data_IF_629439297146
#
_entry.id   IF_629439297146
#
_cell.length_a   1.000
_cell.length_b   1.000
_cell.length_c   1.000
_cell.angle_alpha   90.00
_cell.angle_beta   90.00
_cell.angle_gamma   90.00
#
_symmetry.space_group_name_H-M   'P 1'
#
loop_
_entity.id
_entity.type
_entity.pdbx_description
1 polymer ?
#
# COMPACT_ATOMS: atom_id res chain seq x y z
N UNK A 1 -10.83 7.41 8.56
CA UNK A 1 -10.42 8.37 9.23
C UNK A 1 -8.63 8.22 9.31
N UNK A 2 -8.15 7.46 8.19
CA UNK A 2 -6.77 7.75 7.59
C UNK A 2 -6.53 8.86 7.04
N UNK A 3 -7.68 9.37 5.86
CA UNK A 3 -7.41 10.73 5.63
C UNK A 3 -7.12 12.13 6.40
N UNK A 4 -7.81 12.10 7.55
CA UNK A 4 -7.30 13.50 8.97
C UNK A 4 -6.12 13.27 9.23
N UNK A 5 -5.22 11.69 9.19
CA UNK A 5 -4.31 11.47 9.98
C UNK A 5 -3.27 11.61 8.86
N UNK A 6 -3.75 11.51 7.44
CA UNK A 6 -2.27 11.62 7.01
C UNK A 6 -2.64 13.21 6.43
N UNK A 7 -3.46 14.42 6.00
CA UNK A 7 -3.98 15.47 6.22
C UNK A 7 -3.03 16.29 7.28
N UNK A 8 -3.03 15.73 8.74
CA UNK A 8 -2.73 16.72 9.40
C UNK A 8 -0.98 16.17 9.80
N UNK A 9 -0.60 14.93 9.10
CA UNK A 9 0.63 14.20 9.34
C UNK A 9 1.28 14.99 8.51
N UNK A 10 1.13 15.67 6.79
CA UNK A 10 1.61 16.26 6.35
C UNK A 10 2.19 17.99 6.40
N UNK A 11 1.65 18.24 7.40
CA UNK A 11 1.46 19.58 7.94
C UNK A 11 3.02 19.62 8.77
N UNK A 12 2.99 18.55 9.81
CA UNK A 12 4.20 18.50 10.77
C UNK A 12 5.34 18.39 9.84
N UNK A 13 6.26 17.75 9.22
CA UNK A 13 7.19 17.51 9.04
C UNK A 13 7.64 19.29 8.23
N UNK A 14 6.35 20.10 7.64
CA UNK A 14 6.98 21.09 7.11
C UNK A 14 7.40 22.06 8.25
N UNK A 15 6.85 21.99 9.71
CA UNK A 15 6.71 23.09 10.55
C UNK A 15 8.21 22.04 11.20
N UNK A 16 8.81 21.12 11.28
CA UNK A 16 9.51 20.26 12.16
C UNK A 16 10.92 21.08 11.56
N UNK A 17 10.63 20.31 10.21
CA UNK A 17 12.31 20.69 9.36
C UNK A 17 12.37 22.15 8.87
N UNK A 18 11.76 23.29 9.56
CA UNK A 18 11.92 24.57 9.35
C UNK A 18 12.16 25.17 10.19
N UNK A 19 11.94 24.73 11.58
CA UNK A 19 11.85 25.42 12.93
C UNK A 19 13.00 24.78 13.95
N UNK A 20 13.54 23.55 13.42
CA UNK A 20 14.17 22.35 14.47
C UNK A 20 14.40 21.45 13.32
N UNK A 21 15.92 20.82 14.15
CA UNK A 21 16.64 19.78 13.20
C UNK A 21 15.57 18.66 13.07
N UNK A 22 15.43 17.81 11.90
CA UNK A 22 14.84 17.26 11.36
C UNK A 22 14.67 16.08 12.52
N UNK A 23 15.36 15.40 12.86
CA UNK A 23 15.40 14.81 14.14
C UNK A 23 14.08 14.80 14.69
N UNK A 24 14.04 16.03 15.61
CA UNK A 24 12.89 16.34 16.32
C UNK A 24 11.25 15.63 15.96
N UNK A 25 11.25 15.69 14.37
CA UNK A 25 10.00 15.34 13.77
C UNK A 25 9.90 13.59 14.42
N UNK A 26 10.89 12.85 14.35
CA UNK A 26 10.82 11.38 14.82
C UNK A 26 10.49 11.13 16.08
N UNK A 27 10.81 12.17 17.11
CA UNK A 27 10.96 12.08 18.57
C UNK A 27 9.35 12.80 18.57
N UNK A 28 8.68 13.47 18.32
CA UNK A 28 7.27 13.70 17.99
C UNK A 28 6.43 12.95 18.00
N UNK A 29 6.38 11.92 16.82
CA UNK A 29 6.04 10.74 16.23
C UNK A 29 6.42 9.51 17.56
N UNK A 30 7.21 9.39 18.26
CA UNK A 30 7.27 8.17 18.90
C UNK A 30 6.51 9.21 20.40
N UNK A 31 6.67 9.93 20.94
CA UNK A 31 5.71 10.70 21.61
C UNK A 31 4.21 10.41 21.56
N UNK A 32 3.87 10.38 20.37
CA UNK A 32 1.72 11.01 20.09
C UNK A 32 2.24 9.31 19.99
N UNK A 33 2.90 8.40 19.59
CA UNK A 33 2.50 7.36 19.20
C UNK A 33 2.34 6.63 20.77
N UNK A 34 3.50 6.40 21.57
CA UNK A 34 3.38 6.65 23.23
C UNK A 34 1.77 7.05 23.83
N UNK A 35 1.71 8.28 23.42
CA UNK A 35 0.26 8.70 24.41
C UNK A 35 -1.02 7.67 23.90
N UNK A 36 -1.09 7.45 22.41
CA UNK A 36 -1.91 6.50 22.09
C UNK A 36 -1.83 5.03 22.35
N UNK A 37 -0.66 4.69 22.59
CA UNK A 37 -0.51 3.12 23.38
C UNK A 37 -1.19 3.09 24.56
N UNK A 38 -0.59 4.45 25.09
CA UNK A 38 -1.10 4.36 26.78
C UNK A 38 -2.71 4.60 26.86
N UNK A 39 -2.86 5.34 26.08
CA UNK A 39 -4.97 5.53 26.28
C UNK A 39 -5.66 3.97 25.90
N UNK A 40 -4.73 3.23 24.75
CA UNK A 40 -5.53 2.35 24.28
C UNK A 40 -4.86 1.18 25.08
N UNK A 41 -3.73 1.00 25.99
CA UNK A 41 -3.68 0.04 27.14
C UNK A 41 -4.52 0.42 28.17
N UNK A 42 -5.01 0.92 28.44
CA UNK A 42 -5.48 1.69 29.57
C UNK A 42 -7.12 1.76 29.29
N UNK A 43 -7.85 1.86 28.51
CA UNK A 43 -9.72 1.98 28.32
C UNK A 43 -9.70 0.71 27.40
N UNK A 44 -8.94 0.34 26.82
CA UNK A 44 -9.84 -1.31 26.12
C UNK A 44 -9.29 -2.44 26.62
N UNK A 45 -10.25 -3.07 27.56
CA UNK A 45 -9.99 -4.40 28.00
C UNK A 45 -10.16 -5.02 27.78
N UNK A 46 -8.89 -6.20 28.18
CA UNK A 46 -8.59 -7.48 27.52
C UNK A 46 -9.59 -8.52 27.47
N UNK A 47 -9.37 -9.23 26.25
CA UNK A 47 -10.29 -10.28 25.68
C UNK A 47 -10.15 -11.25 26.97
N UNK A 48 -11.58 -11.65 27.25
CA UNK A 48 -11.36 -13.12 28.29
C UNK A 48 -10.99 -13.98 27.91
N UNK A 49 -10.96 -14.09 26.40
CA UNK A 49 -10.31 -15.35 25.93
C UNK A 49 -9.61 -15.10 25.14
N UNK A 50 -8.33 -15.83 24.49
CA UNK A 50 -7.60 -15.51 23.36
C UNK A 50 -8.68 -16.32 22.15
N UNK A 51 -8.59 -15.23 21.06
CA UNK A 51 -8.98 -15.95 19.98
C UNK A 51 -8.21 -17.61 19.43
N UNK A 52 -7.09 -17.86 19.36
CA UNK A 52 -6.03 -18.93 19.56
C UNK A 52 -4.94 -19.08 21.01
N UNK A 53 -5.36 -19.80 21.71
CA UNK A 53 -5.23 -20.14 22.77
C UNK A 53 -3.77 -20.86 22.25
N UNK A 54 -3.40 -21.17 21.47
CA UNK A 54 -2.27 -22.28 20.76
C UNK A 54 -1.42 -21.56 19.43
N UNK A 55 -1.85 -20.58 19.32
CA UNK A 55 -1.42 -19.97 18.20
C UNK A 55 0.46 -19.61 18.23
N UNK A 56 1.32 -19.96 17.09
CA UNK A 56 2.39 -19.72 17.03
C UNK A 56 2.60 -18.71 16.35
N UNK A 57 3.78 -17.97 16.48
CA UNK A 57 4.76 -17.29 15.73
C UNK A 57 5.98 -17.75 15.09
N UNK A 58 5.87 -17.50 13.67
CA UNK A 58 7.04 -18.00 12.68
C UNK A 58 7.91 -16.94 12.90
N UNK A 59 8.74 -16.76 13.49
CA UNK A 59 9.83 -15.93 14.18
C UNK A 59 10.88 -16.26 12.84
N UNK A 60 11.24 -17.33 12.44
CA UNK A 60 12.29 -17.20 11.14
C UNK A 60 11.42 -17.06 9.79
N UNK A 61 10.16 -17.73 9.72
CA UNK A 61 10.11 -17.17 8.09
C UNK A 61 9.50 -15.51 8.18
N UNK A 62 9.42 -15.13 9.34
CA UNK A 62 9.46 -13.59 9.55
C UNK A 62 10.57 -12.96 9.28
N UNK A 63 11.85 -13.15 10.20
CA UNK A 63 12.94 -13.25 9.90
C UNK A 63 13.31 -12.78 8.46
N UNK A 64 12.87 -14.04 7.95
CA UNK A 64 13.90 -14.37 6.32
C UNK A 64 12.96 -13.27 5.20
N UNK A 65 11.33 -13.36 5.70
CA UNK A 65 10.37 -12.42 4.83
C UNK A 65 10.83 -10.93 4.91
N UNK A 66 10.96 -10.32 6.13
CA UNK A 66 11.39 -8.93 6.40
C UNK A 66 12.23 -8.14 5.76
N UNK A 67 13.92 -9.32 6.66
CA UNK A 67 15.12 -9.09 5.80
C UNK A 67 15.30 -9.00 4.22
N UNK A 68 14.59 -10.34 3.47
CA UNK A 68 14.57 -10.25 2.16
C UNK A 68 13.55 -9.08 1.38
N UNK A 69 12.91 -8.38 1.86
CA UNK A 69 12.40 -6.97 1.75
C UNK A 69 13.03 -6.09 1.52
N UNK A 70 13.53 -5.83 2.86
CA UNK A 70 14.19 -4.65 3.19
C UNK A 70 15.13 -4.63 1.88
N UNK A 71 16.05 -5.86 2.06
CA UNK A 71 17.40 -5.61 1.11
C UNK A 71 17.28 -5.57 0.01
N UNK A 72 16.12 -6.04 -0.80
CA UNK A 72 15.63 -5.57 -1.89
C UNK A 72 15.39 -4.51 -1.92
N UNK A 73 14.38 -4.09 -1.06
CA UNK A 73 13.51 -2.53 -1.49
C UNK A 73 15.22 -1.18 -1.37
N UNK A 74 16.05 -1.69 -0.31
CA UNK A 74 17.32 -0.83 -0.10
C UNK A 74 18.22 -1.17 -1.38
N UNK A 75 18.57 -1.93 -2.09
CA UNK A 75 19.18 -1.96 -3.54
C UNK A 75 18.21 -0.93 -4.53
N UNK A 76 17.52 -1.15 -4.55
CA UNK A 76 16.71 -0.45 -5.60
C UNK A 76 16.50 1.52 -5.41
N UNK A 77 16.35 1.22 -3.80
CA UNK A 77 16.56 2.75 -3.50
C UNK A 77 17.51 3.37 -3.40
N UNK A 78 19.38 3.24 -3.44
CA UNK A 78 20.08 3.26 -3.10
C UNK A 78 21.03 3.40 -4.36
N UNK A 79 20.43 2.77 -5.44
CA UNK A 79 20.78 2.48 -6.74
C UNK A 79 21.29 3.89 -7.16
N UNK A 80 20.02 4.46 -7.69
CA UNK A 80 19.96 5.58 -8.24
C UNK A 80 21.28 6.77 -7.56
N UNK A 81 21.56 6.69 -5.84
CA UNK A 81 21.89 7.28 -5.50
C UNK A 81 23.70 7.05 -5.52
N UNK A 82 23.95 5.97 -5.29
CA UNK A 82 25.32 5.79 -5.59
C UNK A 82 26.24 5.68 -6.84
N UNK A 83 24.83 5.39 -7.90
CA UNK A 83 25.66 4.67 -9.34
C UNK A 83 25.55 3.23 -9.61
N UNK A 84 26.62 3.05 -10.82
CA UNK A 84 26.57 1.73 -11.40
C UNK A 84 27.71 1.05 -10.55
N UNK A 85 28.95 1.64 -10.73
CA UNK A 85 30.24 1.23 -9.83
C UNK A 85 30.24 0.64 -8.71
N UNK A 86 29.03 0.83 -8.08
CA UNK A 86 28.92 0.26 -6.60
C UNK A 86 28.91 -1.02 -6.23
N UNK A 87 29.58 -1.99 -6.30
CA UNK A 87 29.56 -3.84 -6.21
C UNK A 87 28.99 -4.17 -5.02
N UNK A 88 28.46 -3.37 -4.12
CA UNK A 88 27.70 -3.99 -3.14
C UNK A 88 26.22 -4.36 -3.41
N UNK A 89 25.77 -3.18 -4.55
CA UNK A 89 24.13 -3.14 -4.82
C UNK A 89 23.93 -5.00 -5.83
N UNK A 90 24.99 -5.16 -6.48
CA UNK A 90 24.60 -6.47 -7.13
C UNK A 90 24.89 -7.40 -6.05
N UNK A 91 25.79 -7.49 -5.35
CA UNK A 91 25.62 -8.44 -4.00
C UNK A 91 24.60 -8.46 -3.13
N UNK A 92 24.47 -7.42 -2.71
CA UNK A 92 23.16 -7.32 -2.03
C UNK A 92 21.62 -7.76 -2.79
N UNK A 93 21.66 -7.20 -4.37
CA UNK A 93 20.81 -7.63 -5.43
C UNK A 93 20.45 -9.31 -4.70
N UNK A 94 21.86 -10.06 -5.17
CA UNK A 94 21.66 -11.50 -5.08
C UNK A 94 21.25 -11.81 -3.94
N UNK A 95 21.77 -11.41 -2.78
CA UNK A 95 21.35 -11.98 -1.51
C UNK A 95 19.77 -11.64 -1.33
N UNK A 96 19.54 -10.82 -1.31
CA UNK A 96 17.78 -10.29 -1.44
C UNK A 96 16.91 -11.58 -1.79
N UNK A 97 17.12 -12.00 -3.31
CA UNK A 97 16.73 -12.78 -4.10
C UNK A 97 17.18 -14.19 -3.43
N UNK A 98 17.98 -14.36 -2.97
CA UNK A 98 18.34 -15.85 -2.38
C UNK A 98 18.08 -15.98 -0.98
N UNK A 99 17.08 -14.63 -0.12
CA UNK A 99 16.84 -15.00 1.32
C UNK A 99 15.20 -14.64 1.24
N UNK A 100 14.85 -14.44 -0.24
CA UNK A 100 13.52 -14.12 -0.75
C UNK A 100 13.01 -15.87 -1.52
N UNK A 101 14.10 -16.30 -2.00
CA UNK A 101 13.50 -17.56 -2.06
C UNK A 101 13.83 -18.69 -1.07
N UNK A 102 14.61 -18.23 0.05
CA UNK A 102 14.62 -19.40 1.41
C UNK A 102 13.41 -18.82 2.11
N UNK A 103 12.83 -17.98 1.79
CA UNK A 103 11.83 -17.63 2.47
C UNK A 103 10.38 -18.50 2.40
N UNK A 104 10.36 -17.77 0.78
CA UNK A 104 9.31 -19.55 0.11
C UNK A 104 9.56 -20.62 -0.03
N UNK A 105 10.61 -21.24 -0.10
CA UNK A 105 10.63 -22.64 0.82
C UNK A 105 10.22 -22.58 1.91
N UNK A 106 10.75 -22.09 3.16
CA UNK A 106 10.54 -22.15 4.24
C UNK A 106 8.91 -21.68 4.33
N UNK A 107 7.97 -21.47 3.85
CA UNK A 107 6.50 -21.05 4.70
C UNK A 107 6.02 -21.78 3.59
N UNK A 108 6.74 -22.76 2.19
CA UNK A 108 6.00 -23.74 1.62
C UNK A 108 6.05 -24.91 2.21
N UNK A 109 7.15 -25.11 2.78
CA UNK A 109 7.68 -26.68 3.01
C UNK A 109 8.22 -26.54 4.58
N UNK A 110 8.60 -26.11 5.12
CA UNK A 110 9.16 -25.86 6.02
C UNK A 110 8.74 -25.76 7.48
N UNK A 111 7.73 -24.65 7.67
CA UNK A 111 6.51 -24.43 8.69
C UNK A 111 4.91 -25.37 8.76
N UNK A 112 4.88 -25.61 10.30
CA UNK A 112 3.50 -25.33 10.15
C UNK A 112 2.72 -24.51 10.24
N UNK A 113 2.93 -23.31 10.49
CA UNK A 113 2.38 -22.23 11.17
C UNK A 113 2.87 -21.25 10.29
N UNK A 114 2.42 -21.03 8.58
CA UNK A 114 3.59 -20.21 7.84
C UNK A 114 2.40 -18.49 8.09
N UNK A 115 3.22 -17.53 8.26
CA UNK A 115 2.97 -16.53 8.16
C UNK A 115 2.13 -15.85 7.24
N UNK A 116 2.38 -16.21 6.14
CA UNK A 116 1.11 -16.33 5.10
C UNK A 116 0.35 -17.53 4.57
N UNK A 117 -1.27 -17.36 5.18
CA UNK A 117 -1.83 -18.67 4.89
C UNK A 117 -1.51 -18.92 3.46
N UNK A 118 -0.91 -19.47 2.40
CA UNK A 118 -0.58 -19.83 1.11
C UNK A 118 -2.46 -20.32 0.27
N UNK A 119 -3.06 -20.46 0.97
CA UNK A 119 -4.71 -20.82 0.51
C UNK A 119 -5.10 -19.23 -0.15
N UNK A 120 -4.93 -18.27 0.52
CA UNK A 120 -5.10 -16.81 -0.38
C UNK A 120 -4.74 -16.91 -1.56
N UNK A 121 -3.70 -17.85 -2.27
CA UNK A 121 -3.02 -17.85 -3.57
C UNK A 121 -3.93 -18.95 -4.01
N UNK A 122 -4.70 -19.77 -3.62
CA UNK A 122 -5.48 -20.51 -4.15
C UNK A 122 -6.91 -20.19 -4.65
N UNK A 123 -7.78 -19.08 -4.32
CA UNK A 123 -8.27 -18.00 -4.79
C UNK A 123 -8.26 -17.27 -5.92
N UNK A 124 -8.84 -17.52 -7.04
CA UNK A 124 -8.59 -17.78 -8.46
C UNK A 124 -8.46 -15.90 -8.37
N UNK A 125 -8.95 -15.24 -8.14
CA UNK A 125 -9.16 -13.58 -8.17
C UNK A 125 -7.66 -12.83 -7.71
N UNK A 126 -7.58 -13.67 -5.96
CA UNK A 126 -6.57 -12.93 -5.23
C UNK A 126 -5.16 -12.72 -6.07
N UNK A 127 -4.10 -13.55 -6.15
CA UNK A 127 -3.23 -13.06 -7.13
C UNK A 127 -3.04 -12.12 -8.16
N UNK A 128 -4.27 -12.11 -9.35
CA UNK A 128 -4.34 -11.01 -9.90
C UNK A 128 -4.66 -9.74 -9.31
N UNK A 129 -5.03 -9.53 -8.33
CA UNK A 129 -5.62 -8.88 -7.46
C UNK A 129 -4.33 -7.63 -7.18
N UNK A 130 -3.90 -8.43 -6.05
CA UNK A 130 -2.59 -8.64 -5.33
C UNK A 130 -1.49 -7.64 -6.42
N UNK A 131 -1.47 -8.19 -7.35
CA UNK A 131 -0.40 -7.79 -8.73
C UNK A 131 -1.17 -6.48 -9.01
N UNK A 132 -2.11 -6.57 -9.65
CA UNK A 132 -2.96 -4.66 -10.00
C UNK A 132 -2.70 -3.89 -8.59
N UNK A 133 -3.02 -4.65 -7.57
CA UNK A 133 -2.98 -3.14 -6.32
C UNK A 133 -1.51 -2.60 -5.98
N UNK A 134 -0.51 -3.85 -6.29
CA UNK A 134 1.18 -3.36 -5.94
C UNK A 134 1.59 -2.37 -7.00
N UNK A 135 0.71 -2.39 -8.37
CA UNK A 135 1.45 -1.92 -9.59
C UNK A 135 0.74 -0.52 -9.75
N UNK A 136 -0.41 -0.24 -8.90
CA UNK A 136 -0.89 1.08 -9.10
C UNK A 136 -0.72 1.68 -7.60
N UNK A 137 0.06 1.37 -6.62
CA UNK A 137 0.57 1.64 -5.44
C UNK A 137 2.04 2.14 -5.76
N UNK A 138 2.45 1.41 -6.38
CA UNK A 138 4.12 1.92 -7.31
C UNK A 138 3.29 3.51 -8.62
N UNK A 139 2.61 3.30 -8.87
CA UNK A 139 2.39 4.71 -9.67
C UNK A 139 1.98 5.34 -8.94
N UNK A 140 1.46 5.53 -7.66
CA UNK A 140 1.00 6.28 -6.72
C UNK A 140 2.47 6.91 -5.51
N UNK A 141 3.15 6.39 -6.00
CA UNK A 141 4.13 6.18 -4.80
C UNK A 141 5.25 7.51 -6.37
N UNK A 142 5.26 6.71 -7.72
CA UNK A 142 5.74 7.91 -8.26
C UNK A 142 5.35 8.99 -8.66
N UNK A 143 3.99 9.23 -8.92
CA UNK A 143 3.75 10.52 -9.00
C UNK A 143 3.78 11.84 -7.65
N UNK A 144 3.50 11.01 -6.40
CA UNK A 144 3.83 12.09 -5.25
C UNK A 144 5.16 11.99 -4.97
N UNK A 145 5.91 11.34 -5.40
CA UNK A 145 7.35 11.88 -4.97
C UNK A 145 7.47 12.76 -6.36
N UNK A 146 7.28 12.79 -7.58
CA UNK A 146 8.08 13.48 -8.73
C UNK A 146 7.08 14.58 -8.54
N UNK A 147 6.15 15.14 -8.32
CA UNK A 147 5.46 16.31 -7.44
C UNK A 147 6.60 17.01 -6.80
N UNK A 148 6.72 16.30 -5.69
CA UNK A 148 7.79 17.33 -4.84
C UNK A 148 9.02 17.35 -5.11
N UNK A 149 9.60 16.50 -5.98
CA UNK A 149 10.96 16.52 -6.63
C UNK A 149 11.07 17.96 -7.75
N UNK A 150 9.77 18.00 -8.74
CA UNK A 150 9.37 19.33 -9.53
C UNK A 150 9.15 20.11 -8.60
N UNK A 151 8.33 20.34 -7.92
CA UNK A 151 8.86 21.74 -7.09
C UNK A 151 9.21 22.05 -6.11
N UNK A 152 10.36 21.68 -5.76
CA UNK A 152 11.42 21.85 -5.09
C UNK A 152 12.62 22.23 -5.57
N UNK A 153 13.28 21.34 -6.57
CA UNK A 153 14.15 21.20 -7.27
C UNK A 153 14.13 22.20 -8.67
N UNK A 154 12.70 22.47 -9.96
CA UNK A 154 12.62 22.66 -10.52
C UNK A 154 11.71 24.15 -10.52
N UNK A 155 10.75 24.21 -9.64
CA UNK A 155 10.22 25.54 -9.92
C UNK A 155 10.81 26.27 -8.08
N UNK A 156 11.05 25.77 -7.56
CA UNK A 156 12.08 26.52 -6.19
C UNK A 156 11.27 26.81 -5.14
N UNK A 157 9.97 26.14 -5.01
CA UNK A 157 9.03 26.08 -3.84
C UNK A 157 9.77 25.78 -2.98
N UNK A 158 9.30 26.68 -2.04
CA UNK A 158 9.81 25.97 -0.54
C UNK A 158 9.06 24.76 -0.27
N UNK A 159 9.69 24.44 1.27
CA UNK A 159 9.08 23.30 1.53
C UNK A 159 7.49 23.88 2.46
N UNK A 160 7.04 24.55 2.35
CA UNK A 160 6.05 25.10 3.15
C UNK A 160 4.91 24.88 1.72
N UNK A 161 5.46 25.43 0.73
CA UNK A 161 4.51 25.56 -0.47
C UNK A 161 4.70 24.20 -1.30
N UNK A 162 5.37 23.57 -0.89
CA UNK A 162 4.96 22.28 -1.74
C UNK A 162 4.13 21.23 -0.94
N UNK A 163 4.29 21.30 0.35
CA UNK A 163 2.98 20.78 1.66
C UNK A 163 1.25 21.22 1.45
N UNK A 164 1.78 22.63 1.25
CA UNK A 164 0.45 23.66 0.98
C UNK A 164 0.10 22.85 -0.49
N UNK A 165 0.71 22.36 -1.30
CA UNK A 165 -0.14 21.59 -2.29
C UNK A 165 -0.25 20.36 -2.27
N UNK A 166 0.28 19.86 -1.22
CA UNK A 166 -0.62 18.14 -0.96
C UNK A 166 -1.70 18.69 -0.11
N UNK A 167 -1.97 19.56 0.87
CA UNK A 167 -3.53 19.94 0.93
C UNK A 167 -4.73 19.68 0.18
N UNK A 168 -4.35 19.59 -1.24
CA UNK A 168 -5.40 19.57 -2.22
C UNK A 168 -5.38 17.31 -2.04
N UNK A 169 -4.70 16.91 -2.02
CA UNK A 169 -4.65 15.05 -2.16
C UNK A 169 -5.25 15.05 -0.23
N UNK A 170 -4.78 15.51 0.39
CA UNK A 170 -5.85 15.22 1.63
C UNK A 170 -7.29 15.55 1.80
N UNK A 171 -7.46 16.95 1.49
CA UNK A 171 -8.71 17.22 1.44
C UNK A 171 -10.00 16.23 0.16
N UNK A 172 -9.18 15.88 -1.05
CA UNK A 172 -9.96 15.20 -1.80
C UNK A 172 -9.35 13.03 -1.17
N UNK A 173 -8.65 13.16 -0.82
CA UNK A 173 -8.47 11.47 0.11
C UNK A 173 -9.40 11.63 0.87
N UNK A 174 -10.10 12.66 1.55
CA UNK A 174 -10.66 12.03 2.75
C UNK A 174 -12.25 11.87 1.98
N UNK A 175 -12.57 13.07 0.89
CA UNK A 175 -13.45 12.47 0.31
C UNK A 175 -13.63 11.54 -0.83
N UNK A 176 -12.88 10.81 -0.88
CA UNK A 176 -12.53 9.75 -2.06
C UNK A 176 -12.28 8.43 -1.20
N UNK A 177 -12.09 8.28 0.37
CA UNK A 177 -12.14 7.92 1.33
C UNK A 177 -13.68 7.28 1.90
N UNK A 178 -14.56 8.44 1.99
CA UNK A 178 -15.62 8.55 1.79
C UNK A 178 -16.41 7.86 0.39
N UNK A 179 -16.27 8.34 -0.42
CA UNK A 179 -16.56 8.06 -1.78
C UNK A 179 -16.11 6.50 -2.07
N UNK A 180 -15.52 5.75 -1.88
CA UNK A 180 -14.82 4.24 -1.62
C UNK A 180 -15.75 3.65 -0.85
N UNK A 181 -16.39 3.90 0.61
CA UNK A 181 -17.22 3.55 0.92
C UNK A 181 -18.51 2.70 0.44
N UNK A 182 -18.89 4.17 -0.04
CA UNK A 182 -20.10 4.37 -0.95
C UNK A 182 -20.06 3.11 -1.99
N UNK A 183 -18.93 3.40 -3.22
CA UNK A 183 -18.38 2.57 -4.26
C UNK A 183 -18.60 1.17 -3.95
N UNK A 184 -18.35 0.69 -2.69
CA UNK A 184 -18.35 -0.66 -2.29
C UNK A 184 -20.02 -1.62 -2.61
N UNK A 185 -20.66 -0.71 -1.95
CA UNK A 185 -21.98 -1.14 -1.95
C UNK A 185 -22.32 -1.03 -3.53
N UNK A 186 -21.98 -0.51 -4.15
CA UNK A 186 -22.83 -0.05 -5.96
C UNK A 186 -22.07 -0.41 -7.01
N UNK A 187 -20.82 -1.03 -6.91
CA UNK A 187 -19.62 -1.43 -8.08
C UNK A 187 -19.13 -2.80 -7.47
N UNK A 188 -18.61 -3.49 -7.99
CA UNK A 188 -17.77 -4.50 -7.89
C UNK A 188 -16.69 -4.11 -7.75
N UNK A 189 -15.58 -5.05 -6.91
CA UNK A 189 -14.36 -4.77 -6.47
C UNK A 189 -13.53 -4.32 -7.68
N UNK A 190 -13.51 -5.29 -8.92
CA UNK A 190 -12.89 -4.92 -10.00
C UNK A 190 -12.86 -2.85 -10.44
N UNK A 191 -14.45 -2.71 -10.37
CA UNK A 191 -14.57 -1.67 -11.12
C UNK A 191 -14.00 -0.31 -10.48
N UNK A 192 -13.55 -0.51 -9.16
CA UNK A 192 -13.15 0.01 -7.85
C UNK A 192 -11.90 0.35 -8.30
N UNK A 193 -11.25 -1.22 -8.24
CA UNK A 193 -9.90 -0.60 -8.23
C UNK A 193 -9.15 -0.17 -9.88
N UNK A 194 -10.11 -0.29 -11.15
CA UNK A 194 -9.69 0.52 -12.10
C UNK A 194 -10.34 1.57 -12.23
N UNK A 195 -10.68 2.02 -11.18
CA UNK A 195 -11.22 3.81 -11.64
C UNK A 195 -10.00 4.32 -10.51
N UNK A 196 -9.27 3.40 -9.19
CA UNK A 196 -8.60 4.16 -8.75
C UNK A 196 -7.33 3.83 -9.67
N UNK A 197 -6.85 2.79 -10.10
CA UNK A 197 -5.61 2.66 -11.04
C UNK A 197 -5.69 4.01 -12.52
N UNK A 198 -6.95 4.11 -12.66
CA UNK A 198 -6.84 5.23 -13.68
C UNK A 198 -6.75 6.60 -13.50
N UNK A 199 -7.44 6.37 -12.09
CA UNK A 199 -6.95 7.96 -11.16
C UNK A 199 -5.60 8.12 -11.54
N UNK A 200 -4.79 7.22 -10.83
CA UNK A 200 -3.47 7.46 -10.65
C UNK A 200 -2.63 7.73 -11.74
N UNK A 201 -3.15 6.69 -13.04
CA UNK A 201 -2.59 6.75 -14.70
C UNK A 201 -2.81 8.47 -15.53
N UNK A 202 -3.81 8.58 -15.29
CA UNK A 202 -4.12 10.47 -15.19
C UNK A 202 -3.06 11.32 -14.78
N UNK A 203 -3.00 11.05 -13.27
CA UNK A 203 -2.40 12.01 -13.01
C UNK A 203 -1.15 11.91 -13.30
N UNK A 204 -0.61 11.03 -13.10
CA UNK A 204 0.68 10.93 -13.80
C UNK A 204 1.12 11.60 -15.18
N UNK A 205 -0.34 11.09 -16.21
CA UNK A 205 -0.17 11.79 -17.67
C UNK A 205 0.43 13.57 -17.37
N UNK A 206 -1.14 14.23 -16.55
CA UNK A 206 -0.86 15.74 -15.44
C UNK A 206 0.53 16.05 -15.97
N UNK A 207 1.24 14.97 -14.45
CA UNK A 207 2.14 15.42 -14.42
C UNK A 207 3.71 15.68 -15.67
N UNK A 208 3.22 14.48 -15.97
CA UNK A 208 4.36 13.90 -17.24
C UNK A 208 4.36 15.50 -18.35
N UNK A 209 2.97 15.34 -18.71
CA UNK A 209 2.61 16.77 -19.66
C UNK A 209 3.20 17.88 -19.17
N UNK A 210 3.30 18.37 -17.78
CA UNK A 210 3.47 19.31 -17.76
C UNK A 210 5.25 20.11 -17.92
N UNK A 211 4.71 21.66 -18.14
CA UNK A 211 5.74 22.52 -18.52
C UNK A 211 6.21 22.39 -16.94
N UNK A 212 7.95 22.97 -17.20
CA UNK A 212 8.87 22.99 -16.23
C UNK A 212 8.32 23.90 -14.98
N UNK A 213 8.08 25.07 -15.55
CA UNK A 213 7.42 26.17 -14.98
C UNK A 213 6.09 26.71 -15.08
N UNK A 214 5.07 26.85 -14.28
CA UNK A 214 3.98 26.23 -14.38
C UNK A 214 2.77 26.69 -13.21
N UNK A 215 1.68 27.33 -13.83
CA UNK A 215 1.02 27.62 -12.27
C UNK A 215 0.43 26.34 -11.73
N UNK A 216 0.61 25.95 -10.42
CA UNK A 216 0.00 25.09 -9.34
C UNK A 216 -1.58 24.57 -10.33
N UNK A 217 -2.41 25.04 -10.23
CA UNK A 217 -3.45 25.21 -10.74
C UNK A 217 -4.01 24.66 -12.03
N UNK A 218 -2.96 24.71 -13.08
CA UNK A 218 -3.30 24.58 -14.41
C UNK A 218 -3.31 22.82 -13.98
N UNK A 219 -1.57 21.92 -13.99
CA UNK A 219 -1.84 19.92 -13.98
C UNK A 219 -1.60 19.68 -12.81
N UNK A 220 -1.10 20.55 -11.68
CA UNK A 220 -0.48 19.82 -10.48
C UNK A 220 -1.92 19.64 -9.49
N UNK A 221 -2.58 20.73 -9.52
CA UNK A 221 -4.19 20.69 -8.94
C UNK A 221 -4.64 19.57 -8.93
N UNK A 222 -5.38 18.99 -10.52
CA UNK A 222 -5.87 18.19 -10.87
C UNK A 222 -5.07 16.86 -10.74
N UNK A 223 -4.48 16.56 -11.02
CA UNK A 223 -3.11 15.66 -10.36
C UNK A 223 -3.16 14.94 -9.30
N UNK A 224 -3.57 16.14 -8.23
CA UNK A 224 -3.43 15.75 -7.21
C UNK A 224 -4.85 15.10 -6.67
N UNK A 225 -5.61 15.65 -6.80
CA UNK A 225 -6.89 15.37 -6.90
C UNK A 225 -7.83 13.91 -7.25
N UNK A 226 -6.90 13.20 -8.41
CA UNK A 226 -6.81 12.45 -9.05
C UNK A 226 -5.73 11.53 -8.54
N UNK A 227 -4.88 11.68 -8.39
CA UNK A 227 -4.04 10.88 -7.36
C UNK A 227 -4.99 10.27 -5.87
N UNK A 228 -5.36 10.75 -5.60
CA UNK A 228 -6.48 10.78 -4.23
C UNK A 228 -7.18 9.23 -4.21
N UNK A 229 -7.87 9.18 -5.65
CA UNK A 229 -8.50 8.19 -5.93
C UNK A 229 -8.14 6.87 -5.99
N UNK A 230 -6.64 6.67 -5.90
CA UNK A 230 -5.74 5.30 -5.98
C UNK A 230 -5.81 4.77 -4.93
N UNK A 231 -5.01 5.42 -3.84
CA UNK A 231 -5.28 4.72 -2.21
C UNK A 231 -6.61 4.08 -1.61
N UNK A 232 -6.96 4.99 -1.49
CA UNK A 232 -8.42 4.51 -1.16
C UNK A 232 -9.23 3.54 -1.39
N UNK A 233 -9.16 3.83 -2.88
CA UNK A 233 -10.39 2.66 -3.62
C UNK A 233 -9.42 1.54 -3.58
N UNK A 234 -8.30 1.16 -3.77
CA UNK A 234 -7.22 0.20 -4.05
C UNK A 234 -7.33 -0.57 -2.60
N UNK A 235 -6.56 0.12 -1.67
CA UNK A 235 -6.81 -0.20 -0.22
C UNK A 235 -8.18 -0.77 0.19
N UNK A 236 -9.25 -0.18 -0.30
CA UNK A 236 -10.31 -0.68 0.77
C UNK A 236 -10.73 -2.16 -0.39
N UNK A 237 -11.20 -1.79 -1.59
CA UNK A 237 -11.20 -3.05 -2.42
C UNK A 237 -10.51 -3.86 -1.96
N UNK A 238 -9.26 -4.41 -1.62
CA UNK A 238 -8.15 -5.27 -1.74
C UNK A 238 -8.23 -5.56 -0.02
N UNK A 239 -8.30 -5.06 0.73
CA UNK A 239 -8.60 -4.97 2.23
C UNK A 239 -9.89 -6.22 2.09
N UNK A 240 -11.12 -5.98 1.53
CA UNK A 240 -12.56 -6.29 1.27
C UNK A 240 -11.88 -7.92 0.78
N UNK A 241 -11.72 -7.95 -0.14
CA UNK A 241 -11.49 -9.12 -0.77
C UNK A 241 -10.39 -9.94 -0.01
N UNK A 242 -9.43 -9.72 0.76
CA UNK A 242 -8.48 -10.43 1.27
C UNK A 242 -9.27 -11.12 2.59
N UNK A 243 -10.46 -10.01 2.92
CA UNK A 243 -11.02 -10.04 4.22
C UNK A 243 -11.78 -11.46 4.18
N UNK A 244 -12.54 -11.69 2.83
CA UNK A 244 -13.41 -12.47 2.30
C UNK A 244 -12.75 -13.87 2.13
N UNK A 245 -11.21 -13.64 1.38
CA UNK A 245 -10.49 -15.00 0.70
C UNK A 245 -10.32 -15.92 2.18
N UNK A 246 -10.22 -15.59 3.30
CA UNK A 246 -9.54 -16.10 4.46
C UNK A 246 -10.75 -16.04 5.28
N UNK A 247 -10.11 -17.26 6.52
CA UNK A 247 -11.06 -17.48 8.39
C UNK A 247 -11.19 -16.56 8.49
N UNK A 248 -12.02 -16.00 9.77
CA UNK A 248 -11.90 -14.80 10.45
C UNK A 248 -10.63 -15.03 11.65
N UNK A 249 -10.36 -15.84 12.15
CA UNK A 249 -8.91 -16.02 12.66
C UNK A 249 -7.57 -15.55 12.03
N UNK A 250 -7.86 -15.56 10.68
CA UNK A 250 -7.00 -15.56 9.46
C UNK A 250 -6.88 -13.96 9.23
N UNK A 251 -8.08 -12.89 9.05
CA UNK A 251 -8.22 -11.69 8.68
C UNK A 251 -7.02 -10.96 9.06
N UNK A 252 -6.73 -10.79 10.38
CA UNK A 252 -5.70 -9.93 10.88
C UNK A 252 -4.31 -10.20 9.89
N UNK A 253 -3.97 -11.20 9.67
CA UNK A 253 -2.88 -12.04 9.12
C UNK A 253 -3.75 -11.09 7.79
N UNK A 254 -4.48 -11.32 6.74
CA UNK A 254 -4.84 -10.86 5.48
C UNK A 254 -4.35 -9.45 5.24
N UNK A 255 -5.43 -8.80 6.18
CA UNK A 255 -5.22 -7.55 6.17
C UNK A 255 -3.94 -6.74 6.22
N UNK A 256 -2.92 -7.14 7.41
CA UNK A 256 -1.68 -6.79 7.25
C UNK A 256 -0.34 -7.32 6.30
N UNK A 257 -0.81 -8.01 5.75
CA UNK A 257 0.22 -8.50 4.24
C UNK A 257 -0.73 -7.51 3.28
N UNK A 258 -1.85 -7.04 2.96
CA UNK A 258 -2.65 -6.11 1.97
C UNK A 258 -1.54 -4.98 2.95
N UNK A 259 -1.68 -4.10 3.49
CA UNK A 259 -1.55 -3.08 4.28
C UNK A 259 0.23 -3.16 3.54
N UNK A 260 1.17 -3.92 4.21
CA UNK A 260 2.67 -4.51 3.56
C UNK A 260 2.63 -4.00 2.46
N UNK A 261 1.82 -4.97 1.40
CA UNK A 261 2.10 -4.90 0.12
C UNK A 261 2.03 -3.61 -0.45
N UNK A 262 1.19 -3.14 0.01
CA UNK A 262 0.71 -1.47 -0.97
C UNK A 262 2.02 -0.71 -0.36
N UNK A 263 2.28 -0.42 0.63
CA UNK A 263 3.47 0.46 1.43
C UNK A 263 5.03 0.05 0.87
N UNK A 264 4.91 -1.18 0.69
CA UNK A 264 6.08 -1.91 -0.23
C UNK A 264 5.80 -1.45 -1.86
N UNK A 265 4.84 -1.20 -2.00
CA UNK A 265 4.54 -0.97 -3.46
C UNK A 265 5.07 0.54 -4.15
N UNK A 266 4.66 1.57 -2.52
CA UNK A 266 5.23 3.08 -2.84
C UNK A 266 6.39 2.78 -3.16
N UNK A 267 7.51 2.15 -2.21
CA UNK A 267 8.63 2.20 -2.05
C UNK A 267 8.76 1.61 -3.10
N UNK A 268 9.09 0.63 -3.81
CA UNK A 268 9.63 -0.01 -4.83
C UNK A 268 9.17 0.57 -5.76
N UNK A 269 8.19 1.24 -6.55
CA UNK A 269 8.40 2.16 -7.36
C UNK A 269 8.79 3.05 -7.52
N UNK A 270 9.21 4.05 -6.51
CA UNK A 270 10.21 4.61 -6.63
C UNK A 270 11.46 4.77 -6.77
N UNK A 271 12.04 3.61 -6.10
CA UNK A 271 13.26 2.70 -6.19
C UNK A 271 13.92 2.26 -7.86
N UNK A 272 12.97 1.88 -8.89
CA UNK A 272 12.03 1.62 -9.85
C UNK A 272 12.40 2.95 -11.19
N UNK A 273 11.59 4.29 -10.13
CA UNK A 273 11.62 5.46 -11.31
C UNK A 273 12.67 6.06 -11.13
N UNK A 274 13.22 5.88 -9.74
CA UNK A 274 14.87 6.71 -9.62
C UNK A 274 15.57 6.22 -10.53
N UNK A 275 15.50 4.71 -10.75
CA UNK A 275 16.24 4.07 -11.56
C UNK A 275 16.52 4.87 -13.16
N UNK A 276 15.09 4.96 -13.77
CA UNK A 276 14.99 5.03 -15.06
C UNK A 276 15.07 6.68 -15.12
N UNK A 277 15.13 7.38 -13.82
CA UNK A 277 15.40 8.74 -14.30
C UNK A 277 16.64 9.19 -14.61
N UNK A 278 17.40 8.46 -13.78
CA UNK A 278 19.16 9.03 -13.38
C UNK A 278 19.46 8.11 -14.67
N UNK A 279 19.22 6.60 -15.30
CA UNK A 279 20.02 6.37 -16.38
C UNK A 279 19.47 6.94 -17.52
N UNK A 280 18.50 7.28 -17.83
CA UNK A 280 17.52 8.10 -19.12
C UNK A 280 17.81 9.90 -19.00
N UNK A 281 19.05 10.16 -18.15
CA UNK A 281 18.99 11.86 -17.84
C UNK A 281 20.04 11.77 -19.14
N UNK A 282 19.50 12.48 -20.31
CA UNK A 282 21.20 12.81 -20.99
C UNK A 282 21.81 13.87 -20.93
N UNK A 283 22.91 14.27 -20.88
CA UNK A 283 23.48 15.46 -20.91
C UNK A 283 23.15 16.63 -21.48
N UNK A 284 22.70 17.35 -21.01
CA UNK A 284 22.06 18.59 -21.85
C UNK A 284 21.01 19.57 -20.96
N UNK A 285 20.14 20.30 -21.75
CA UNK A 285 19.48 21.52 -21.35
C UNK A 285 17.82 20.61 -20.96
N UNK A 286 17.53 19.56 -21.11
CA UNK A 286 15.98 18.73 -20.70
C UNK A 286 16.14 18.33 -19.09
N UNK A 287 15.87 19.41 -18.15
CA UNK A 287 15.89 19.41 -16.84
C UNK A 287 14.50 17.81 -16.25
N UNK A 288 13.84 18.32 -17.08
CA UNK A 288 13.26 16.94 -17.17
C UNK A 288 12.84 15.96 -17.82
N UNK A 289 14.06 15.56 -18.65
CA UNK A 289 13.81 14.44 -19.68
C UNK A 289 13.60 13.33 -18.79
N UNK A 290 14.51 13.11 -17.52
CA UNK A 290 14.47 11.83 -16.74
C UNK A 290 13.30 11.68 -15.78
N UNK A 291 13.22 12.74 -15.32
CA UNK A 291 11.49 13.01 -14.75
C UNK A 291 10.57 12.42 -15.48
N UNK A 292 10.24 12.86 -16.64
CA UNK A 292 9.20 12.36 -17.38
C UNK A 292 9.14 10.90 -17.59
N UNK A 293 10.22 10.39 -18.23
CA UNK A 293 10.80 8.88 -18.41
C UNK A 293 10.08 8.01 -17.08
N UNK A 294 10.65 8.37 -15.65
CA UNK A 294 10.00 8.17 -14.78
C UNK A 294 8.65 8.29 -14.22
N UNK A 295 7.98 8.83 -15.18
CA UNK A 295 6.87 9.52 -14.78
C UNK A 295 5.63 8.43 -15.68
N UNK A 296 6.13 8.47 -17.12
CA UNK A 296 5.84 7.65 -17.82
C UNK A 296 5.89 5.68 -17.35
N UNK A 297 7.01 5.34 -16.68
CA UNK A 297 7.31 4.48 -16.46
C UNK A 297 5.71 4.26 -15.39
N UNK A 298 5.73 5.04 -14.38
CA UNK A 298 4.13 4.73 -13.45
C UNK A 298 2.82 4.71 -14.56
N UNK A 299 3.20 5.90 -15.65
CA UNK A 299 1.18 5.06 -16.36
C UNK A 299 1.38 3.59 -16.54
N UNK A 300 2.62 2.98 -17.03
CA UNK A 300 2.85 1.70 -17.54
C UNK A 300 2.35 0.81 -16.58
N UNK A 301 2.67 1.15 -15.18
CA UNK A 301 2.20 0.51 -14.78
C UNK A 301 0.69 0.50 -13.79
N UNK A 302 0.14 2.06 -13.86
CA UNK A 302 -1.15 2.08 -13.94
C UNK A 302 -1.82 1.38 -15.16
N UNK A 303 -1.57 2.30 -15.96
CA UNK A 303 -2.53 0.94 -17.31
C UNK A 303 -2.61 -0.32 -17.21
N UNK A 304 -1.18 -0.79 -17.15
CA UNK A 304 -1.67 -2.39 -16.39
C UNK A 304 -1.77 -3.30 -15.36
N UNK A 305 -1.95 -2.31 -14.20
CA UNK A 305 -2.64 -2.83 -13.14
C UNK A 305 -4.18 -2.89 -13.39
N UNK A 306 -4.55 -1.70 -14.49
CA UNK A 306 -5.92 -1.68 -14.88
C UNK A 306 -6.36 -2.58 -15.92
N UNK A 307 -5.69 -2.83 -16.69
CA UNK A 307 -5.17 -4.41 -17.60
C UNK A 307 -5.69 -5.85 -16.83
N UNK A 308 -4.97 -5.55 -15.80
CA UNK A 308 -4.86 -7.28 -14.91
C UNK A 308 -5.95 -7.19 -14.26
N UNK A 309 -6.77 -5.91 -13.87
CA UNK A 309 -7.99 -6.10 -13.28
C UNK A 309 -8.79 -6.29 -13.88
N UNK A 310 -9.15 -5.55 -14.90
CA UNK A 310 -10.45 -5.80 -16.11
C UNK A 310 -9.82 -7.07 -16.40
N UNK A 311 -8.87 -7.80 -16.86
CA UNK A 311 -8.97 -9.54 -17.06
C UNK A 311 -9.21 -10.66 -16.50
N UNK A 312 -8.31 -10.27 -15.29
CA UNK A 312 -8.16 -11.24 -14.17
C UNK A 312 -8.74 -11.24 -12.62
N UNK A 313 -9.58 -10.12 -12.81
CA UNK A 313 -9.93 -9.65 -11.03
C UNK A 313 -11.46 -10.05 -11.32
N UNK A 314 -12.12 -10.55 -11.04
CA UNK A 314 -13.75 -11.34 -11.19
C UNK A 314 -13.97 -11.80 -9.73
N UNK A 315 -14.88 -10.73 -9.49
CA UNK A 315 -15.16 -10.38 -7.71
C UNK A 315 -16.70 -10.30 -8.23
N UNK A 316 -17.76 -11.42 -7.49
CA UNK A 316 -18.88 -10.95 -7.99
C UNK A 316 -19.36 -10.32 -6.81
N UNK A 317 -20.37 -9.27 -6.99
CA UNK A 317 -20.87 -8.19 -5.98
C UNK A 317 -20.92 -8.65 -5.05
N UNK A 318 -20.44 -8.05 -3.40
CA UNK A 318 -20.12 -9.20 -2.31
C UNK A 318 -21.49 -8.18 -1.57
N UNK A 319 -22.60 -9.08 -1.69
CA UNK A 319 -24.08 -9.17 -1.01
C UNK A 319 -23.80 -9.27 0.42
N UNK A 320 -22.95 -10.42 0.92
CA UNK A 320 -22.99 -10.80 2.40
C UNK A 320 -22.56 -9.75 3.42
N UNK A 321 -23.63 -9.85 4.34
CA UNK A 321 -23.22 -9.00 5.89
C UNK A 321 -23.36 -9.95 6.24
N UNK A 322 -21.86 -9.97 7.28
CA UNK A 322 -20.92 -10.68 8.22
C UNK A 322 -21.00 -12.00 7.86
N UNK A 323 -20.05 -12.65 8.85
CA UNK A 323 -19.93 -14.38 8.92
C UNK A 323 -21.29 -14.74 8.76
N UNK A 324 -21.80 -15.85 7.77
CA UNK A 324 -22.56 -16.78 8.46
C UNK A 324 -22.02 -17.53 9.71
N UNK A 325 -22.61 -17.39 10.65
CA UNK A 325 -22.32 -18.37 11.86
C UNK A 325 -22.45 -19.87 10.91
N UNK A 326 -20.82 -20.44 11.31
CA UNK A 326 -21.18 -21.32 10.76
C UNK A 326 -21.96 -22.21 11.91
N UNK A 327 -23.30 -23.08 11.11
CA UNK A 327 -24.55 -23.83 11.98
C UNK A 327 -23.34 -25.21 12.63
N UNK A 328 -22.90 -24.57 14.07
CA UNK A 328 -22.07 -25.58 14.50
C UNK A 328 -22.86 -26.32 15.81
N UNK A 329 -22.88 -27.40 15.29
CA UNK A 329 -23.27 -28.61 16.11
C UNK A 329 -24.74 -28.21 16.62
N UNK A 330 -26.22 -28.36 15.91
CA UNK A 330 -27.49 -28.25 16.13
C UNK A 330 -28.20 -29.06 15.55
N UNK A 331 -27.84 -30.16 14.54
CA UNK A 331 -28.48 -31.07 13.77
C UNK A 331 -27.94 -32.14 13.88
N UNK A 332 -27.24 -32.96 15.12
CA UNK A 332 -26.94 -34.36 15.51
C UNK A 332 -27.40 -34.88 16.78
N UNK A 333 -28.22 -33.55 17.20
CA UNK A 333 -28.95 -34.48 18.74
C UNK A 333 -30.49 -34.15 18.97
N UNK A 334 -30.94 -35.36 17.97
CA UNK A 334 -32.34 -36.08 17.97
C UNK A 334 -32.44 -37.25 18.03
N UNK A 335 -32.96 -38.54 18.90
CA UNK A 335 -33.82 -37.98 19.92
C UNK A 335 -33.77 -38.68 21.30
N UNK A 336 -34.12 -38.44 22.35
CA UNK A 336 -34.13 -39.76 23.74
C UNK A 336 -35.85 -39.82 23.94
N UNK A 337 -36.66 -40.72 23.54
CA UNK A 337 -37.47 -40.87 24.01
C UNK A 337 -38.25 -40.80 25.25
N UNK A 338 -38.13 -39.94 26.09
CA UNK A 338 -39.06 -39.79 27.80
C UNK A 338 -40.41 -40.91 27.28
N UNK A 339 -39.95 -42.10 28.02
CA UNK A 339 -41.30 -42.58 28.09
C UNK A 339 -41.91 -41.96 29.00
N UNK A 340 -43.49 -41.65 28.66
CA UNK A 340 -44.37 -41.55 30.02
C UNK A 340 -44.80 -42.93 30.90
N UNK A 341 -45.02 -43.06 32.14
CA UNK A 341 -45.65 -43.22 33.22
C UNK A 341 -46.13 -42.60 33.96
N UNK A 342 -47.71 -42.19 34.26
CA UNK A 342 -48.26 -42.23 35.29
C UNK A 342 -47.82 -41.43 36.71
#
# INVERSE_FOLDING_TARGET
MAPIGAAGGSVFPGFFVQLLDWKWLYFFLAMVGTVVFLVFALIVPGEPEPMNPGGHIDYLGGFLGVTGLILFNFVWNQAPVVGRDTPYIYILLIVSILVFAAFVAWEWKGTKFPILPLSLFQAPTFSAMIVAAFLTFMSVGIVTWYITVININIRHYTIFEDAASYATLAVCGACAALLSAVCIRVLPAQAIMVIGSLGSGCALILVATSPAHQTYWAQFFPALMLTALGPDFLFTASQIVASNSVSRQQQGVAGSFIGTLLAYGLSTGLGFAGTVDVYTKRSGKDELGGHRRALWLGVGFAFTASIVAVLFVRIPKDTREGWDEEKSDSETRAPVPVHRSA
#
